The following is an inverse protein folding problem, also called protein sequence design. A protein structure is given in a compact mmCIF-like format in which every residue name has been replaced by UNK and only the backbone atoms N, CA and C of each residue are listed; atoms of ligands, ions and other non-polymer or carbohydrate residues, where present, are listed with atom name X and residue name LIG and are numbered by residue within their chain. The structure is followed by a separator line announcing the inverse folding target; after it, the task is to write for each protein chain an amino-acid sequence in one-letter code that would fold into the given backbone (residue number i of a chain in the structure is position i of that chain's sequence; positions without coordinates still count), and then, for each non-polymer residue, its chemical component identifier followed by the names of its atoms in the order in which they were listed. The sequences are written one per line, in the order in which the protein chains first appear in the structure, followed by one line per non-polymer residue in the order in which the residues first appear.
data_IF_610210689744
#
_entry.id   IF_610210689744
#
_cell.length_a   1.000
_cell.length_b   1.000
_cell.length_c   1.000
_cell.angle_alpha   90.00
_cell.angle_beta   90.00
_cell.angle_gamma   90.00
#
_symmetry.space_group_name_H-M   'P 1'
#
loop_
_entity.id
_entity.type
_entity.pdbx_description
1 polymer ?
#
# COMPACT_ATOMS: atom_id res chain seq x y z
N UNK A 1 -26.81 -54.66 26.75
CA UNK A 1 -27.71 -54.10 25.76
C UNK A 1 -27.26 -52.53 25.64
N UNK A 2 -26.28 -52.36 26.52
CA UNK A 2 -25.73 -50.60 27.08
C UNK A 2 -24.39 -50.01 26.31
N UNK A 3 -23.98 -50.88 25.92
CA UNK A 3 -22.75 -49.94 25.06
C UNK A 3 -23.37 -49.35 23.68
N UNK A 4 -24.25 -49.62 23.13
CA UNK A 4 -24.96 -49.22 21.71
C UNK A 4 -25.49 -47.67 22.44
N UNK A 5 -25.94 -47.33 23.25
CA UNK A 5 -26.63 -46.46 23.92
C UNK A 5 -25.52 -45.20 24.17
N UNK A 6 -24.70 -45.52 25.10
CA UNK A 6 -23.05 -45.01 25.23
C UNK A 6 -22.49 -43.96 24.05
N UNK A 7 -22.11 -44.74 23.02
CA UNK A 7 -21.77 -44.56 21.75
C UNK A 7 -22.68 -43.89 20.87
N UNK A 8 -23.89 -44.01 21.22
CA UNK A 8 -24.46 -43.08 20.58
C UNK A 8 -25.09 -41.46 21.07
N UNK A 9 -24.71 -41.20 21.96
CA UNK A 9 -24.78 -40.24 22.73
C UNK A 9 -23.56 -39.42 22.72
N UNK A 10 -22.26 -39.97 22.68
CA UNK A 10 -20.87 -39.31 21.99
C UNK A 10 -20.80 -39.28 21.22
N UNK A 11 -21.29 -39.62 19.72
CA UNK A 11 -21.91 -38.98 18.50
C UNK A 11 -22.66 -37.83 18.18
N UNK A 12 -23.51 -37.61 18.82
CA UNK A 12 -24.40 -36.57 19.09
C UNK A 12 -24.07 -35.27 20.03
N UNK A 13 -23.04 -35.46 20.57
CA UNK A 13 -21.94 -34.55 21.25
C UNK A 13 -21.31 -34.09 20.75
N UNK A 14 -20.79 -35.11 19.38
CA UNK A 14 -19.16 -34.65 18.57
C UNK A 14 -20.31 -33.63 17.34
N UNK A 15 -21.47 -34.32 17.03
CA UNK A 15 -22.00 -33.35 15.86
C UNK A 15 -22.35 -31.71 16.65
N UNK A 16 -23.23 -31.73 17.57
CA UNK A 16 -23.20 -30.84 18.37
C UNK A 16 -22.09 -29.17 18.18
N UNK A 17 -20.81 -30.48 19.06
CA UNK A 17 -19.60 -29.17 18.99
C UNK A 17 -19.50 -29.04 17.48
N UNK A 18 -19.64 -29.98 16.26
CA UNK A 18 -19.30 -29.29 14.98
C UNK A 18 -19.66 -28.29 14.38
N UNK A 19 -21.31 -28.38 14.46
CA UNK A 19 -22.41 -27.61 14.49
C UNK A 19 -22.14 -26.19 15.06
N UNK A 20 -21.64 -26.25 16.29
CA UNK A 20 -21.03 -24.90 17.03
C UNK A 20 -19.52 -23.92 16.46
N UNK A 21 -19.06 -25.02 15.83
CA UNK A 21 -17.62 -24.74 15.36
C UNK A 21 -18.07 -23.79 13.98
N UNK A 22 -18.78 -24.74 13.11
CA UNK A 22 -19.46 -24.42 11.93
C UNK A 22 -20.16 -22.80 11.94
N UNK A 23 -20.94 -22.74 13.24
CA UNK A 23 -21.67 -21.45 13.55
C UNK A 23 -20.90 -20.44 13.80
N UNK A 24 -19.61 -20.61 14.13
CA UNK A 24 -18.30 -19.12 14.39
C UNK A 24 -18.10 -18.87 12.76
N UNK A 25 -17.98 -19.56 12.24
CA UNK A 25 -17.24 -19.66 10.78
C UNK A 25 -18.05 -18.98 9.81
N UNK A 26 -19.17 -18.55 9.68
CA UNK A 26 -19.70 -17.71 8.44
C UNK A 26 -20.61 -16.05 8.99
N UNK A 27 -20.28 -15.85 9.71
CA UNK A 27 -20.56 -14.50 10.14
C UNK A 27 -19.31 -13.50 9.70
N UNK A 28 -18.66 -13.13 8.47
CA UNK A 28 -18.02 -11.76 8.29
C UNK A 28 -18.88 -10.63 8.43
N UNK A 29 -19.94 -10.02 9.96
CA UNK A 29 -19.97 -8.93 9.32
C UNK A 29 -19.42 -8.15 9.54
N UNK A 30 -19.63 -7.44 8.19
CA UNK A 30 -18.72 -5.97 7.82
C UNK A 30 -19.48 -4.91 9.11
N UNK A 31 -18.11 -4.82 9.90
CA UNK A 31 -19.01 -4.16 11.46
C UNK A 31 -18.36 -2.62 11.14
N UNK A 32 -19.50 -1.83 10.40
CA UNK A 32 -19.29 -0.89 10.05
C UNK A 32 -18.61 0.38 11.09
N UNK A 33 -19.10 0.44 12.52
CA UNK A 33 -18.94 0.84 13.65
C UNK A 33 -17.73 0.64 14.20
N UNK A 34 -17.17 -0.23 13.81
CA UNK A 34 -15.66 -0.23 13.98
C UNK A 34 -14.75 0.17 12.66
N UNK A 35 -15.02 0.14 11.84
CA UNK A 35 -14.26 0.85 10.54
C UNK A 35 -14.91 2.43 11.04
N UNK A 36 -15.29 3.02 11.42
CA UNK A 36 -15.96 4.12 11.55
C UNK A 36 -15.03 5.05 12.77
N UNK A 37 -14.66 3.95 13.63
CA UNK A 37 -13.93 4.11 14.71
C UNK A 37 -12.06 4.32 14.81
N UNK A 38 -11.83 3.16 14.04
CA UNK A 38 -10.49 3.02 13.25
C UNK A 38 -9.98 4.24 12.22
N UNK A 39 -11.22 4.73 11.55
CA UNK A 39 -11.46 6.05 10.80
C UNK A 39 -10.73 7.53 11.70
N UNK A 40 -11.51 7.41 12.89
CA UNK A 40 -11.51 8.40 13.87
C UNK A 40 -10.12 9.31 14.41
N UNK A 41 -8.94 8.75 14.94
CA UNK A 41 -7.51 9.37 15.46
C UNK A 41 -6.91 9.77 14.80
N UNK A 42 -6.15 8.69 13.82
CA UNK A 42 -5.08 9.58 12.55
C UNK A 42 -5.37 9.69 11.54
N UNK A 43 -6.35 9.21 10.45
CA UNK A 43 -6.81 9.49 9.47
C UNK A 43 -7.22 10.29 8.82
N UNK A 44 -7.64 11.24 9.87
CA UNK A 44 -9.07 11.96 9.76
C UNK A 44 -8.79 13.43 8.48
N UNK A 45 -6.86 13.62 8.21
CA UNK A 45 -6.89 14.62 7.26
C UNK A 45 -6.65 13.49 5.76
N UNK A 46 -6.57 12.37 5.77
CA UNK A 46 -6.07 11.65 4.45
C UNK A 46 -7.48 11.47 3.43
N UNK A 47 -7.34 11.64 2.28
CA UNK A 47 -8.37 11.97 1.28
C UNK A 47 -8.55 10.54 1.15
N UNK A 48 -10.47 10.45 1.34
CA UNK A 48 -11.02 9.11 1.34
C UNK A 48 -10.86 8.56 -0.44
N UNK A 49 -11.21 9.34 -1.59
CA UNK A 49 -10.93 8.22 -2.41
C UNK A 49 -9.30 7.87 -2.98
N UNK A 50 -8.51 8.31 -2.31
CA UNK A 50 -6.88 8.16 -2.27
C UNK A 50 -6.81 6.43 -1.70
N UNK A 51 -7.79 6.94 -0.43
CA UNK A 51 -7.49 5.64 0.43
C UNK A 51 -8.32 4.27 -0.71
N UNK A 52 -9.38 4.75 -1.25
CA UNK A 52 -9.90 3.32 -2.30
C UNK A 52 -8.76 2.90 -3.31
N UNK A 53 -7.65 3.76 -3.80
CA UNK A 53 -6.79 3.42 -4.33
C UNK A 53 -5.15 2.62 -3.30
N UNK A 54 -5.27 3.19 -2.35
CA UNK A 54 -4.38 1.96 -1.44
C UNK A 54 -5.21 0.51 -0.91
N UNK A 55 -6.88 0.84 -0.93
CA UNK A 55 -7.33 -0.85 -1.04
C UNK A 55 -7.47 -1.50 -2.24
N UNK A 56 -7.33 -0.79 -2.76
CA UNK A 56 -6.84 -1.75 -4.42
C UNK A 56 -5.64 -2.43 -4.65
N UNK A 57 -4.40 -1.13 -3.80
CA UNK A 57 -3.40 -2.22 -3.96
C UNK A 57 -2.55 -2.85 -2.58
N UNK A 58 -3.50 -2.64 -1.21
CA UNK A 58 -3.48 -3.97 -0.32
C UNK A 58 -4.11 -4.77 -1.40
N UNK A 59 -4.99 -5.11 -1.36
CA UNK A 59 -5.93 -6.74 -2.06
C UNK A 59 -5.05 -7.19 -2.87
N UNK A 60 -4.13 -6.13 -3.83
CA UNK A 60 -3.51 -7.08 -4.78
C UNK A 60 -2.21 -7.52 -4.56
N UNK A 61 -1.71 -7.12 -3.29
CA UNK A 61 -0.24 -7.02 -2.63
C UNK A 61 -0.38 -7.17 -1.14
N UNK A 62 -1.40 -8.32 -0.32
CA UNK A 62 -1.30 -8.41 0.34
C UNK A 62 0.09 -8.81 1.08
N UNK A 63 1.49 -9.57 0.86
CA UNK A 63 2.40 -9.84 1.32
C UNK A 63 2.91 -8.47 2.15
N UNK A 64 2.62 -7.17 1.59
CA UNK A 64 3.42 -6.02 2.17
C UNK A 64 2.92 -4.92 3.02
N UNK A 65 3.64 -5.43 4.49
CA UNK A 65 2.95 -5.23 5.57
C UNK A 65 3.14 -3.39 5.80
N UNK A 66 3.93 -2.40 5.07
CA UNK A 66 4.02 -1.09 4.78
C UNK A 66 3.96 -0.72 3.42
N UNK A 67 3.40 0.51 3.35
CA UNK A 67 3.56 0.87 1.68
C UNK A 67 4.25 2.54 1.94
N UNK A 68 4.36 2.88 0.56
CA UNK A 68 5.01 4.33 0.52
C UNK A 68 4.18 4.86 -0.62
N UNK A 69 3.60 6.31 -0.80
CA UNK A 69 3.04 6.73 -1.39
C UNK A 69 3.87 8.21 -1.69
N UNK A 70 3.96 8.14 -2.85
CA UNK A 70 5.60 9.13 -3.61
C UNK A 70 4.48 9.94 -3.72
N UNK A 71 4.57 11.21 -3.62
CA UNK A 71 3.49 12.30 -4.58
C UNK A 71 4.72 13.18 -5.18
N UNK A 72 5.62 13.37 -5.14
CA UNK A 72 6.56 13.75 -6.40
C UNK A 72 7.87 12.87 -6.34
N UNK A 73 7.99 12.96 -7.67
CA UNK A 73 8.66 12.00 -8.28
C UNK A 73 10.09 13.26 -8.88
N UNK A 74 11.38 12.83 -7.95
CA UNK A 74 12.73 13.51 -8.65
C UNK A 74 13.33 12.68 -9.31
N UNK A 75 13.02 11.37 -9.81
CA UNK A 75 14.06 10.60 -10.46
C UNK A 75 14.09 11.14 -11.80
N UNK A 76 14.72 11.89 -12.59
CA UNK A 76 15.54 12.20 -13.64
C UNK A 76 13.79 12.87 -14.95
N UNK A 77 13.00 13.32 -14.02
CA UNK A 77 12.02 14.00 -15.34
C UNK A 77 12.63 15.30 -15.93
N UNK A 78 13.03 14.57 -17.13
CA UNK A 78 13.40 15.01 -18.58
C UNK A 78 12.33 16.61 -18.74
N UNK A 79 12.73 17.56 -19.19
CA UNK A 79 12.59 18.86 -18.89
C UNK A 79 10.39 19.21 -19.43
N UNK A 80 9.71 17.83 -19.70
CA UNK A 80 8.22 18.42 -20.47
C UNK A 80 7.58 18.27 -18.86
N UNK A 81 7.66 16.83 -18.62
CA UNK A 81 6.53 16.66 -17.22
C UNK A 81 6.17 16.75 -16.25
N UNK A 82 6.13 18.41 -15.92
CA UNK A 82 5.63 19.31 -15.30
C UNK A 82 3.93 19.15 -14.63
N UNK A 83 3.09 17.85 -14.84
CA UNK A 83 1.92 17.64 -14.31
C UNK A 83 2.11 17.46 -13.27
N UNK A 84 2.52 18.23 -11.90
CA UNK A 84 2.24 18.13 -10.52
C UNK A 84 1.07 17.16 -9.87
N UNK A 85 0.67 16.29 -10.47
CA UNK A 85 -0.18 15.39 -10.11
C UNK A 85 0.00 13.51 -10.17
N UNK A 86 0.78 13.50 -10.34
CA UNK A 86 1.12 11.74 -10.09
C UNK A 86 1.64 11.18 -8.71
N UNK A 87 1.01 10.56 -8.56
CA UNK A 87 0.93 9.35 -7.44
C UNK A 87 1.66 8.32 -7.61
N UNK A 88 2.66 7.75 -6.73
CA UNK A 88 3.05 6.23 -6.85
C UNK A 88 2.37 5.52 -5.77
N UNK A 89 1.92 4.85 -5.57
CA UNK A 89 1.69 3.49 -4.53
C UNK A 89 2.19 2.06 -4.61
N UNK A 90 3.17 2.31 -3.67
CA UNK A 90 3.88 0.71 -3.98
C UNK A 90 4.22 0.41 -2.46
N UNK A 91 5.21 -0.66 -2.76
CA UNK A 91 5.56 -0.85 -0.78
C UNK A 91 7.17 -0.26 -0.35
N UNK A 92 7.24 -0.36 0.85
CA UNK A 92 8.07 0.90 1.22
C UNK A 92 9.14 -0.09 1.38
N UNK A 93 9.82 -0.18 0.46
CA UNK A 93 11.61 -0.55 0.01
C UNK A 93 12.53 -0.24 1.51
N UNK A 94 12.80 -0.64 1.78
CA UNK A 94 14.42 -0.11 2.71
C UNK A 94 15.51 0.72 1.94
N UNK A 95 15.84 0.35 0.92
CA UNK A 95 17.00 1.27 0.10
C UNK A 95 15.87 2.22 -0.81
N UNK A 96 14.85 2.43 -0.74
CA UNK A 96 13.96 3.71 -1.57
C UNK A 96 14.27 5.26 -1.50
N UNK A 97 14.93 5.30 -0.43
CA UNK A 97 15.24 6.84 0.07
C UNK A 97 16.91 7.04 0.43
N UNK A 98 17.68 5.87 0.70
CA UNK A 98 19.16 5.86 1.29
C UNK A 98 19.71 6.86 0.08
N UNK A 99 19.57 7.17 -1.06
CA UNK A 99 20.59 8.40 -1.69
C UNK A 99 20.51 9.30 -1.31
N UNK A 100 19.15 10.09 -1.35
CA UNK A 100 18.70 11.55 -0.80
C UNK A 100 18.40 11.68 0.58
N UNK A 101 18.21 10.27 1.47
CA UNK A 101 17.83 10.27 2.85
C UNK A 101 16.96 11.25 3.01
N UNK A 102 16.29 11.26 2.38
CA UNK A 102 14.60 12.21 2.66
C UNK A 102 13.77 10.96 3.16
N UNK A 103 13.61 10.78 4.45
CA UNK A 103 12.21 10.22 4.64
C UNK A 103 11.21 10.58 4.55
N UNK A 104 10.28 9.94 4.29
CA UNK A 104 8.54 10.04 4.62
C UNK A 104 8.16 10.87 5.96
N UNK A 105 7.85 12.21 5.84
CA UNK A 105 7.68 12.89 7.31
C UNK A 105 5.80 12.31 7.82
N UNK A 106 5.77 12.28 7.13
CA UNK A 106 3.64 11.82 7.56
C UNK A 106 4.00 10.19 7.23
N UNK A 107 3.37 9.65 8.18
CA UNK A 107 2.89 8.14 8.44
C UNK A 107 1.98 7.50 9.55
N UNK A 108 0.74 6.62 9.06
CA UNK A 108 -0.04 6.38 9.79
C UNK A 108 -0.61 4.90 9.62
N UNK A 109 -1.18 3.74 10.26
CA UNK A 109 -1.35 3.13 10.31
C UNK A 109 -3.21 3.06 9.43
N UNK A 110 -3.24 2.03 8.60
CA UNK A 110 -4.31 1.81 7.72
C UNK A 110 -4.34 0.36 7.63
N UNK A 111 -5.78 -0.38 7.75
CA UNK A 111 -6.13 -1.74 7.89
C UNK A 111 -5.13 -3.16 7.89
N UNK A 112 -3.80 -2.30 9.43
CA UNK A 112 -2.94 -3.08 10.00
C UNK A 112 -1.81 -2.97 9.00
N UNK A 113 -1.53 -2.22 8.17
CA UNK A 113 -0.54 -1.96 7.39
C UNK A 113 -0.27 -0.28 7.51
N UNK A 114 1.50 0.33 7.72
CA UNK A 114 2.01 1.05 7.62
C UNK A 114 1.90 2.17 6.61
N UNK A 115 1.51 3.07 6.81
CA UNK A 115 1.25 4.09 5.31
C UNK A 115 2.32 5.26 5.44
N UNK A 116 3.23 5.41 4.20
CA UNK A 116 3.99 6.42 4.38
C UNK A 116 3.75 7.15 3.33
N UNK A 117 4.10 8.95 3.43
CA UNK A 117 3.52 9.83 2.66
C UNK A 117 4.84 10.53 2.24
N UNK A 118 5.49 10.34 1.25
CA UNK A 118 6.42 11.27 0.92
C UNK A 118 6.49 12.18 -0.02
N UNK A 119 6.92 13.61 0.21
CA UNK A 119 6.10 14.99 -0.83
C UNK A 119 7.67 15.77 -0.07
N UNK A 120 7.44 16.83 -1.02
CA UNK A 120 8.79 18.27 -1.01
C UNK A 120 8.37 18.50 0.88
N UNK A 121 7.37 18.55 1.68
CA UNK A 121 7.56 18.72 2.90
C UNK A 121 8.34 18.17 4.07
N UNK A 122 9.10 17.07 3.32
CA UNK A 122 9.76 16.07 4.05
C UNK A 122 10.88 17.07 4.33
N UNK A 123 11.50 17.97 3.40
CA UNK A 123 12.20 18.61 3.86
C UNK A 123 12.63 19.22 4.67
N UNK A 124 11.26 19.74 5.34
CA UNK A 124 11.14 20.96 6.08
C UNK A 124 11.05 19.81 7.44
N UNK A 125 10.94 18.56 7.97
CA UNK A 125 11.08 17.42 9.24
C UNK A 125 12.15 17.40 9.51
N UNK A 126 12.33 16.56 10.90
CA UNK A 126 13.44 16.71 11.41
C UNK A 126 13.89 15.27 11.21
N UNK A 127 14.26 14.81 10.60
CA UNK A 127 14.64 12.90 9.96
C UNK A 127 14.88 11.97 11.12
N UNK A 128 15.28 12.41 12.25
CA UNK A 128 16.08 11.05 12.98
C UNK A 128 15.15 10.17 13.56
N UNK A 129 13.44 10.64 13.77
CA UNK A 129 12.69 9.96 14.63
C UNK A 129 11.82 9.22 13.20
N UNK A 130 11.34 9.62 12.17
CA UNK A 130 10.76 9.16 10.80
C UNK A 130 11.57 8.32 10.43
N UNK A 131 12.99 8.07 9.86
CA UNK A 131 13.72 7.70 9.56
C UNK A 131 13.91 5.87 10.09
N UNK A 132 14.15 5.79 11.31
CA UNK A 132 13.76 4.64 12.27
C UNK A 132 12.43 4.16 12.25
N UNK A 133 11.47 5.00 12.53
CA UNK A 133 9.86 3.92 12.07
C UNK A 133 9.99 3.71 10.48
N UNK A 134 10.38 4.34 9.47
CA UNK A 134 10.54 3.80 8.13
C UNK A 134 11.53 2.66 8.11
N UNK A 135 12.55 2.32 8.39
CA UNK A 135 13.24 1.39 8.69
C UNK A 135 12.58 0.20 9.29
N UNK A 136 12.09 0.09 10.75
CA UNK A 136 11.42 -0.46 11.02
C UNK A 136 10.18 -1.38 10.48
N UNK A 137 9.40 -0.49 9.59
CA UNK A 137 8.20 -1.40 8.89
C UNK A 137 8.77 -1.72 7.45
N UNK A 138 9.75 -1.20 6.93
CA UNK A 138 10.08 -1.37 5.39
C UNK A 138 10.21 -2.81 5.38
N UNK A 139 10.24 -2.94 3.76
CA UNK A 139 10.68 -4.67 2.90
C UNK A 139 11.84 -3.87 2.99
N UNK A 140 12.54 -5.51 3.69
CA UNK A 140 14.18 -5.69 3.10
C UNK A 140 14.56 -6.40 2.68
N UNK A 141 15.20 -5.55 1.39
CA UNK A 141 15.44 -6.56 0.22
C UNK A 141 16.63 -6.36 0.32
N UNK A 142 17.12 -7.84 -0.13
CA UNK A 142 19.16 -8.22 -0.34
C UNK A 142 20.03 -7.54 -1.45
N UNK A 143 19.15 -6.57 -2.05
CA UNK A 143 19.54 -6.04 -2.93
C UNK A 143 19.30 -4.05 -3.35
N UNK A 144 19.45 -3.46 -2.13
CA UNK A 144 19.49 -1.87 -2.47
C UNK A 144 19.45 -0.97 -3.79
N UNK A 145 20.15 -1.30 -4.54
CA UNK A 145 19.96 -0.49 -5.62
C UNK A 145 18.65 -0.98 -6.67
N UNK A 146 18.48 -2.06 -7.09
CA UNK A 146 17.21 -2.58 -7.12
C UNK A 146 16.23 -2.37 -6.65
N UNK A 147 15.97 -1.37 -5.49
CA UNK A 147 14.55 -1.20 -4.57
C UNK A 147 13.96 -0.23 -5.69
N UNK A 148 14.52 0.67 -6.05
CA UNK A 148 13.95 1.72 -6.82
C UNK A 148 13.24 1.25 -8.03
N UNK A 149 13.90 0.51 -8.36
CA UNK A 149 13.39 0.16 -10.02
C UNK A 149 12.04 -1.23 -9.46
N UNK A 150 12.49 -2.09 -8.54
CA UNK A 150 11.55 -2.87 -8.14
C UNK A 150 10.08 -2.39 -7.41
N UNK A 151 10.41 -1.10 -6.72
CA UNK A 151 9.09 -0.01 -6.43
C UNK A 151 8.74 0.41 -7.88
N UNK A 152 9.36 0.59 -8.67
CA UNK A 152 8.70 1.31 -10.20
C UNK A 152 7.92 -0.13 -10.79
N UNK A 153 8.13 -0.72 -10.94
CA UNK A 153 7.43 -2.36 -11.17
C UNK A 153 6.62 -2.71 -10.35
N UNK A 154 6.50 -2.55 -9.07
CA UNK A 154 4.98 -2.84 -8.44
C UNK A 154 4.09 -1.70 -8.17
N UNK A 155 4.52 -0.54 -8.41
CA UNK A 155 3.88 0.29 -8.18
C UNK A 155 2.54 0.78 -8.62
N UNK A 156 1.36 1.43 -8.21
CA UNK A 156 -0.19 1.42 -8.96
C UNK A 156 0.36 2.96 -9.17
N UNK A 157 -0.02 3.67 -10.04
CA UNK A 157 -0.14 5.31 -10.94
C UNK A 157 -1.63 5.38 -10.43
N UNK A 158 -1.80 6.81 -9.90
CA UNK A 158 -2.99 7.35 -9.78
C UNK A 158 -2.65 8.89 -10.46
N UNK A 159 -3.84 9.42 -10.61
CA UNK A 159 -3.41 10.94 -11.49
C UNK A 159 -4.71 11.69 -10.42
N UNK A 160 -3.74 12.57 -9.57
CA UNK A 160 -4.88 13.67 -8.94
C UNK A 160 -5.48 14.75 -10.34
N UNK A 161 -6.69 14.98 -10.14
CA UNK A 161 -7.54 15.64 -11.37
C UNK A 161 -8.23 17.13 -10.35
N UNK A 162 -7.52 17.52 -8.72
CA UNK A 162 -8.32 18.54 -8.33
C UNK A 162 -9.15 17.94 -7.47
N UNK A 163 -9.03 19.16 -6.23
CA UNK A 163 -10.41 19.20 -4.96
C UNK A 163 -10.42 17.41 -4.51
N UNK A 164 -9.19 16.82 -4.50
CA UNK A 164 -8.80 15.41 -3.79
C UNK A 164 -9.50 14.42 -4.78
N UNK A 165 -9.85 14.41 -5.37
CA UNK A 165 -10.06 13.84 -6.63
C UNK A 165 -8.96 12.87 -7.28
N UNK A 166 -9.05 11.57 -7.80
CA UNK A 166 -8.03 10.53 -8.22
C UNK A 166 -8.56 9.73 -9.72
N UNK A 167 -7.50 9.70 -10.29
CA UNK A 167 -8.01 8.63 -11.27
C UNK A 167 -6.82 7.54 -11.66
N UNK A 168 -7.59 6.07 -11.57
CA UNK A 168 -6.66 5.24 -11.67
C UNK A 168 -5.44 5.36 -13.46
N UNK A 169 -4.51 5.44 -13.56
CA UNK A 169 -3.53 5.37 -14.26
C UNK A 169 -3.17 3.34 -14.59
N UNK A 170 -2.19 2.81 -14.46
CA UNK A 170 -1.93 2.02 -14.18
C UNK A 170 -1.61 1.01 -13.19
N UNK A 171 -1.05 -0.10 -13.01
CA UNK A 171 -0.11 -1.09 -12.05
C UNK A 171 1.18 -1.12 -12.31
N UNK A 172 1.80 -0.26 -13.55
CA UNK A 172 3.42 -0.63 -13.73
C UNK A 172 3.85 0.66 -13.93
N UNK A 173 4.34 1.78 -13.05
CA UNK A 173 4.78 2.83 -12.68
C UNK A 173 5.93 3.05 -13.74
N UNK A 174 6.74 1.83 -13.72
CA UNK A 174 8.05 1.71 -14.45
C UNK A 174 7.59 1.86 -16.21
N UNK A 175 6.45 1.54 -16.70
CA UNK A 175 5.92 1.75 -17.78
C UNK A 175 5.48 2.90 -18.48
N UNK A 176 5.47 4.00 -17.01
CA UNK A 176 5.92 5.41 -17.55
C UNK A 176 6.31 6.28 -17.51
N UNK A 177 7.50 5.83 -16.54
CA UNK A 177 8.84 6.47 -16.14
C UNK A 177 9.70 6.44 -16.90
N UNK A 178 10.13 4.68 -17.06
CA UNK A 178 11.33 4.59 -17.89
C UNK A 178 10.94 4.38 -19.10
N UNK A 179 9.94 4.86 -19.79
CA UNK A 179 10.05 5.16 -21.35
C UNK A 179 11.40 5.42 -22.15
N UNK A 180 11.82 5.22 -22.79
CA UNK A 180 13.33 5.99 -23.50
C UNK A 180 12.67 6.35 -24.16
N UNK A 181 12.67 7.81 -25.15
CA UNK A 181 12.27 8.29 -26.46
C UNK A 181 13.56 7.49 -27.43
N UNK A 182 13.06 7.09 -28.07
CA UNK A 182 13.24 6.70 -29.49
C UNK A 182 13.33 8.52 -30.16
N UNK A 183 14.48 9.00 -30.42
CA UNK A 183 14.15 9.93 -31.00
C UNK A 183 14.03 9.67 -32.78
N UNK A 184 13.25 9.99 -33.22
CA UNK A 184 13.16 9.23 -34.75
C UNK A 184 13.64 10.17 -35.95
N UNK A 185 14.49 9.55 -36.08
CA UNK A 185 15.37 10.73 -37.48
C UNK A 185 15.28 10.30 -39.02
N UNK A 186 14.44 11.49 -39.49
CA UNK A 186 13.33 10.95 -40.55
C UNK A 186 14.70 10.32 -41.56
N UNK A 187 14.65 9.79 -42.16
CA UNK A 187 15.90 9.08 -44.17
C UNK A 187 16.27 11.08 -44.65
N UNK A 188 17.34 11.10 -45.09
CA UNK A 188 17.35 12.35 -45.69
C UNK A 188 16.90 11.85 -47.27
N UNK A 189 15.63 13.20 -47.26
CA UNK A 189 14.68 13.16 -48.49
C UNK A 189 15.96 13.84 -49.48
#
# INVERSE_FOLDING_TARGET
METKIIKKRKCVFICFIMLCILSISTSCKYDKRRYKRVLNDTTLSVNKELLLYVDKYIKRYPQYRSLTILTELEYNWREEYKENCILLIGPSFDGLFEKEKIYPSYAFEYRKRMIFIQSSSDYLYRQKNIERTYHRYSVKNKKKEEDIISYLKLALVVKAIGKGSFIYLTDKADSLILRKRVKFIPPNV
#
